data_IF_961862406874
#
_entry.id   IF_961862406874
#
_cell.length_a   1.000
_cell.length_b   1.000
_cell.length_c   1.000
_cell.angle_alpha   90.00
_cell.angle_beta   90.00
_cell.angle_gamma   90.00
#
_symmetry.space_group_name_H-M   'P 1'
#
loop_
_entity.id
_entity.type
_entity.pdbx_description
1 polymer ?
#
# COMPACT_ATOMS: atom_id res chain seq x y z
N UNK A 1 14.04 2.84 7.03
CA UNK A 1 13.06 3.31 6.34
C UNK A 1 12.64 2.21 5.66
N UNK A 2 11.18 1.99 6.69
CA UNK A 2 9.93 1.13 6.24
C UNK A 2 9.08 1.86 5.54
N UNK A 3 8.70 1.50 4.23
CA UNK A 3 7.51 2.62 3.65
C UNK A 3 6.53 1.61 3.14
N UNK A 4 5.42 1.91 2.63
CA UNK A 4 4.13 1.30 2.39
C UNK A 4 3.58 1.79 0.88
N UNK A 5 4.04 0.42 0.11
CA UNK A 5 3.75 1.04 -1.25
C UNK A 5 2.67 0.85 -2.21
N UNK A 6 1.80 2.14 -2.77
CA UNK A 6 0.77 1.31 -3.42
C UNK A 6 0.92 2.67 -4.63
N UNK A 7 0.22 2.63 -5.43
CA UNK A 7 -0.05 3.10 -6.69
C UNK A 7 1.61 3.11 -7.51
N UNK A 8 2.24 1.79 -7.91
CA UNK A 8 3.62 1.96 -8.51
C UNK A 8 3.53 2.32 -9.82
N UNK A 9 2.68 2.96 -10.25
CA UNK A 9 2.17 2.76 -12.04
C UNK A 9 2.76 4.42 -12.12
N UNK A 10 3.03 4.89 -11.12
CA UNK A 10 2.95 6.28 -11.23
C UNK A 10 3.97 7.26 -10.43
N UNK A 11 5.30 6.75 -11.01
CA UNK A 11 6.49 7.10 -10.40
C UNK A 11 6.62 8.45 -10.71
N UNK A 12 7.08 9.43 -9.00
CA UNK A 12 7.91 10.61 -9.30
C UNK A 12 9.22 10.36 -9.57
N UNK A 13 9.76 11.38 -9.47
CA UNK A 13 11.90 10.96 -9.25
C UNK A 13 11.85 11.01 -7.89
N UNK A 14 10.96 11.36 -6.62
CA UNK A 14 11.00 11.09 -5.40
C UNK A 14 10.82 9.45 -5.21
N UNK A 15 9.81 9.42 -5.41
CA UNK A 15 8.97 7.97 -5.35
C UNK A 15 10.37 7.07 -5.91
N UNK A 16 10.81 7.10 -7.39
CA UNK A 16 11.89 6.79 -8.01
C UNK A 16 13.07 6.32 -6.70
N UNK A 17 13.49 7.27 -6.57
CA UNK A 17 14.79 7.86 -5.73
C UNK A 17 14.71 6.83 -4.05
N UNK A 18 13.44 6.65 -3.86
CA UNK A 18 12.96 5.80 -2.28
C UNK A 18 12.99 4.13 -2.85
N UNK A 19 12.71 4.36 -3.92
CA UNK A 19 12.35 2.67 -4.40
C UNK A 19 13.48 2.37 -4.75
N UNK A 20 14.39 3.02 -5.11
CA UNK A 20 15.97 2.68 -5.21
C UNK A 20 17.40 2.53 -4.21
N UNK A 21 16.80 3.01 -2.87
CA UNK A 21 17.35 2.98 -2.23
C UNK A 21 17.75 1.53 -1.30
N UNK A 22 18.25 1.26 -1.31
CA UNK A 22 18.86 -0.11 -0.71
C UNK A 22 19.02 -0.25 0.75
N UNK A 23 18.72 0.93 1.59
CA UNK A 23 18.44 0.90 2.96
C UNK A 23 17.55 0.94 3.27
N UNK A 24 16.22 1.47 2.36
CA UNK A 24 14.82 1.52 2.76
C UNK A 24 14.20 -0.14 2.66
N UNK A 25 13.44 -0.09 3.59
CA UNK A 25 12.73 -1.71 3.42
C UNK A 25 11.21 -0.72 2.73
N UNK A 26 10.64 -1.78 1.72
CA UNK A 26 9.13 -1.71 1.04
C UNK A 26 7.95 -2.91 1.51
N UNK A 27 7.50 -2.46 1.58
CA UNK A 27 6.35 -3.05 2.37
C UNK A 27 5.43 -3.06 1.35
N UNK A 28 4.47 -3.94 1.10
CA UNK A 28 3.50 -3.94 0.04
C UNK A 28 1.98 -4.38 1.28
N UNK A 29 1.27 -4.28 1.39
CA UNK A 29 0.00 -4.39 2.03
C UNK A 29 -0.40 -5.78 1.57
N UNK A 30 -0.60 -6.55 2.39
CA UNK A 30 -1.74 -7.98 2.05
C UNK A 30 -2.96 -7.47 1.23
N UNK A 31 -3.71 -6.62 1.97
CA UNK A 31 -5.15 -5.96 1.45
C UNK A 31 -4.97 -5.32 -0.48
N UNK A 32 -3.73 -5.27 -0.65
CA UNK A 32 -3.31 -4.60 -2.01
C UNK A 32 -3.18 -5.87 -3.38
N UNK A 33 -2.88 -6.92 -2.42
CA UNK A 33 -2.42 -8.21 -3.08
C UNK A 33 -4.08 -8.91 -3.29
N UNK A 34 -4.89 -8.66 -2.38
CA UNK A 34 -6.46 -9.16 -2.52
C UNK A 34 -6.75 -8.12 -3.39
N UNK A 35 -6.71 -6.74 -3.37
CA UNK A 35 -7.39 -6.27 -4.65
C UNK A 35 -6.96 -6.14 -6.02
N UNK A 36 -5.62 -7.03 -5.76
CA UNK A 36 -4.99 -7.38 -7.25
C UNK A 36 -5.71 -8.57 -7.56
N UNK A 37 -5.83 -9.81 -6.62
CA UNK A 37 -6.32 -11.11 -7.14
C UNK A 37 -8.18 -10.80 -7.37
N UNK A 38 -8.71 -9.44 -6.71
CA UNK A 38 -10.08 -9.29 -6.58
C UNK A 38 -10.44 -8.96 -8.41
N UNK A 39 -9.60 -7.74 -8.52
CA UNK A 39 -9.25 -7.40 -10.13
C UNK A 39 -9.18 -8.57 -11.27
N UNK A 40 -8.46 -9.09 -11.12
CA UNK A 40 -7.78 -10.12 -11.78
C UNK A 40 -8.91 -11.03 -12.16
N UNK A 41 -9.45 -11.47 -11.19
CA UNK A 41 -10.94 -12.53 -11.12
C UNK A 41 -11.87 -12.15 -11.86
N UNK A 42 -11.96 -10.95 -11.61
CA UNK A 42 -13.25 -10.10 -12.24
C UNK A 42 -12.66 -8.94 -14.17
N UNK A 43 -11.62 -10.01 -14.38
CA UNK A 43 -10.85 -9.30 -15.77
C UNK A 43 -10.75 -7.80 -15.93
N UNK A 44 -10.94 -6.96 -14.92
CA UNK A 44 -10.57 -5.65 -15.20
C UNK A 44 -9.17 -5.69 -15.17
N UNK A 45 -8.06 -6.89 -14.61
CA UNK A 45 -6.52 -6.27 -14.65
C UNK A 45 -5.74 -7.81 -15.52
N UNK A 46 -5.12 -7.48 -15.94
CA UNK A 46 -4.41 -8.90 -16.70
C UNK A 46 -3.08 -8.90 -15.96
N UNK A 47 -3.10 -9.55 -14.95
CA UNK A 47 -2.07 -9.66 -13.84
C UNK A 47 -2.52 -11.21 -12.85
N UNK A 48 -1.53 -12.20 -13.18
CA UNK A 48 -1.91 -13.19 -12.80
C UNK A 48 -0.64 -13.35 -11.20
N UNK A 49 -1.26 -14.40 -10.33
CA UNK A 49 -0.55 -14.66 -9.12
C UNK A 49 1.07 -15.06 -9.52
N UNK A 50 2.18 -15.22 -10.51
CA UNK A 50 2.96 -15.96 -11.03
C UNK A 50 3.44 -13.96 -11.32
N UNK A 51 2.88 -13.08 -11.85
CA UNK A 51 2.98 -11.76 -12.03
C UNK A 51 3.40 -11.11 -10.94
N UNK A 52 2.85 -11.20 -10.01
CA UNK A 52 3.19 -10.55 -8.67
C UNK A 52 3.69 -11.37 -7.78
N UNK A 53 3.90 -12.25 -8.02
CA UNK A 53 5.59 -12.45 -7.08
C UNK A 53 6.94 -12.54 -8.16
N UNK A 54 6.79 -12.08 -9.20
CA UNK A 54 8.07 -11.57 -9.55
C UNK A 54 7.94 -10.12 -9.67
N UNK A 55 6.68 -9.58 -9.45
CA UNK A 55 6.86 -7.95 -9.16
C UNK A 55 7.52 -7.81 -7.86
N UNK A 56 6.82 -8.51 -6.91
CA UNK A 56 7.44 -8.34 -5.39
C UNK A 56 9.14 -8.71 -5.26
N UNK A 57 9.24 -9.97 -6.09
CA UNK A 57 10.84 -10.02 -6.41
C UNK A 57 11.76 -9.08 -7.06
N UNK A 58 11.05 -8.62 -8.31
CA UNK A 58 11.62 -7.55 -8.97
C UNK A 58 12.13 -5.97 -7.88
N UNK A 59 11.12 -5.59 -7.28
CA UNK A 59 11.08 -4.55 -6.36
C UNK A 59 11.43 -4.48 -4.85
N UNK A 60 11.68 -5.53 -4.49
CA UNK A 60 12.91 -6.46 -3.13
C UNK A 60 11.33 -6.17 -2.09
N UNK A 61 9.89 -6.07 -2.46
CA UNK A 61 8.85 -5.58 -1.66
C UNK A 61 8.93 -6.95 -1.06
N UNK A 62 8.11 -6.87 0.65
CA UNK A 62 7.98 -7.30 1.51
C UNK A 62 6.30 -7.22 1.48
N UNK A 63 5.43 -8.21 2.44
CA UNK A 63 4.14 -8.34 2.26
C UNK A 63 3.95 -7.86 3.95
N UNK A 64 3.28 -6.75 3.88
CA UNK A 64 2.55 -6.57 5.27
C UNK A 64 1.52 -7.67 5.63
N UNK A 65 1.54 -7.66 6.85
CA UNK A 65 0.17 -8.84 7.07
C UNK A 65 -0.64 -7.94 7.22
N UNK A 66 -2.05 -8.29 7.17
CA UNK A 66 -3.49 -7.55 7.91
C UNK A 66 -3.89 -7.89 8.75
N UNK A 67 -3.29 -7.56 9.57
CA UNK A 67 -3.95 -8.28 11.83
C UNK A 67 -5.05 -7.97 12.26
N UNK A 68 -5.30 -8.43 13.32
CA UNK A 68 -6.74 -8.19 13.52
C UNK A 68 -6.62 -6.45 14.81
N UNK A 69 -5.61 -6.32 14.58
CA UNK A 69 -4.89 -5.04 15.37
C UNK A 69 -5.30 -3.90 14.38
N UNK A 70 -5.21 -4.12 13.42
CA UNK A 70 -4.97 -3.36 12.19
C UNK A 70 -6.74 -2.71 11.94
N UNK A 71 -7.38 -3.91 11.71
CA UNK A 71 -8.49 -4.25 11.95
C UNK A 71 -9.69 -3.57 12.74
N UNK A 72 -9.42 -3.89 14.13
CA UNK A 72 -9.47 -2.65 14.94
C UNK A 72 -9.78 -1.13 14.83
N UNK A 73 -8.06 -0.62 14.37
CA UNK A 73 -8.26 0.64 14.21
C UNK A 73 -9.31 1.50 13.21
N UNK A 74 -9.95 0.33 12.07
CA UNK A 74 -10.93 1.01 11.46
C UNK A 74 -12.05 1.32 12.07
N UNK A 75 -12.56 0.87 13.59
CA UNK A 75 -13.33 1.74 14.28
C UNK A 75 -13.32 2.96 14.28
N UNK A 76 -12.33 3.51 14.78
CA UNK A 76 -11.65 4.98 15.21
C UNK A 76 -11.56 5.79 13.90
N UNK A 77 -11.14 5.16 13.27
CA UNK A 77 -10.76 5.85 11.28
C UNK A 77 -11.46 6.90 11.12
N UNK A 78 -12.25 8.18 10.45
CA UNK A 78 -12.99 8.87 9.90
C UNK A 78 -13.10 8.55 8.71
N UNK A 79 -14.10 8.84 8.26
CA UNK A 79 -14.47 8.46 6.61
C UNK A 79 -14.06 9.50 5.45
N UNK A 80 -13.21 9.60 5.69
CA UNK A 80 -12.17 10.74 4.68
C UNK A 80 -12.22 9.81 3.15
N UNK A 81 -12.10 8.30 3.11
CA UNK A 81 -11.66 7.71 2.09
C UNK A 81 -12.96 6.64 1.66
N UNK A 82 -13.43 6.44 0.60
CA UNK A 82 -14.48 5.96 0.56
C UNK A 82 -14.22 4.09 0.16
N UNK A 83 -13.25 3.73 -0.53
CA UNK A 83 -12.72 2.76 -1.08
C UNK A 83 -12.54 2.09 0.34
N UNK A 84 -13.05 0.72 0.57
CA UNK A 84 -12.67 0.04 1.80
C UNK A 84 -11.33 -1.04 1.45
N UNK A 85 -10.58 -0.84 0.75
CA UNK A 85 -8.99 -1.31 0.42
C UNK A 85 -8.49 -0.25 0.92
N UNK A 86 -8.02 0.79 0.59
CA UNK A 86 -7.38 2.10 0.93
C UNK A 86 -7.61 2.50 2.02
N UNK A 87 -9.01 2.50 3.11
CA UNK A 87 -9.28 2.56 4.25
C UNK A 87 -8.61 1.46 4.95
N UNK A 88 -8.44 0.38 4.64
CA UNK A 88 -7.60 -0.99 5.41
C UNK A 88 -5.74 -0.30 5.33
N UNK A 89 -5.50 -0.24 4.28
CA UNK A 89 -4.29 0.16 4.12
C UNK A 89 -3.76 1.67 4.92
N UNK A 90 -4.62 2.62 5.24
CA UNK A 90 -4.59 3.46 6.09
C UNK A 90 -4.54 3.02 7.23
N UNK A 91 -5.35 2.32 7.40
CA UNK A 91 -5.27 1.55 9.23
C UNK A 91 -4.52 1.22 9.77
N UNK A 92 -3.49 0.22 8.55
CA UNK A 92 -2.82 -0.43 8.60
C UNK A 92 -1.73 0.27 9.27
N UNK A 93 -1.41 1.25 7.84
CA UNK A 93 -0.06 2.09 7.92
C UNK A 93 -0.08 3.51 8.95
N UNK A 94 -1.07 3.92 9.49
CA UNK A 94 -1.41 4.36 11.35
C UNK A 94 -0.92 3.00 11.87
N UNK A 95 -1.66 2.12 11.89
CA UNK A 95 -1.18 1.42 13.37
C UNK A 95 0.41 1.21 13.43
N UNK A 96 0.66 1.00 12.42
CA UNK A 96 2.58 0.52 12.19
C UNK A 96 2.95 1.82 12.24
N UNK A 97 2.80 3.00 12.56
CA UNK A 97 3.59 4.09 12.51
C UNK A 97 4.62 4.44 11.03
N UNK A 98 3.98 3.95 10.09
CA UNK A 98 4.81 3.76 8.92
C UNK A 98 4.13 4.71 7.89
N UNK A 99 5.11 5.73 6.85
CA UNK A 99 4.64 6.29 5.76
C UNK A 99 4.12 5.56 4.40
N UNK A 100 3.04 6.22 3.87
CA UNK A 100 2.90 5.59 2.53
C UNK A 100 3.16 6.21 1.32
N UNK A 101 3.48 5.11 0.11
CA UNK A 101 4.06 6.05 -0.72
C UNK A 101 3.15 5.74 -2.10
N UNK A 102 2.12 7.02 -2.10
CA UNK A 102 0.92 6.84 -3.06
C UNK A 102 0.73 7.72 -3.94
N UNK A 103 0.04 8.13 -4.98
CA UNK A 103 -0.23 8.92 -5.75
C UNK A 103 -1.80 9.70 -5.20
N UNK A 104 -2.42 8.77 -4.55
CA UNK A 104 -3.99 9.26 -4.41
C UNK A 104 -3.46 10.23 -2.99
N UNK A 105 -4.27 11.55 -3.37
CA UNK A 105 -4.31 12.51 -2.87
C UNK A 105 -5.28 12.44 -1.01
N UNK A 106 -6.32 11.55 -1.75
CA UNK A 106 -7.32 11.17 -0.31
C UNK A 106 -6.70 10.59 0.58
N UNK A 107 -5.14 9.83 0.69
CA UNK A 107 -4.12 9.73 1.92
C UNK A 107 -4.22 11.14 2.81
N UNK A 108 -3.64 12.04 2.16
CA UNK A 108 -3.00 13.10 3.01
C UNK A 108 -4.29 13.51 3.98
N UNK A 109 -5.59 13.47 4.15
CA UNK A 109 -6.29 13.77 4.56
C UNK A 109 -6.73 13.20 5.59
N UNK A 110 -5.85 12.47 5.81
CA UNK A 110 -5.51 11.53 7.62
C UNK A 110 -4.52 11.87 8.57
N UNK A 111 -4.83 12.73 9.33
CA UNK A 111 -4.13 13.01 10.16
C UNK A 111 -2.87 11.87 11.03
N UNK A 112 -1.55 12.42 10.83
CA UNK A 112 -0.81 11.26 11.51
C UNK A 112 -0.62 10.44 10.46
N UNK A 113 -0.74 10.45 9.13
CA UNK A 113 -0.47 9.40 7.97
C UNK A 113 1.03 10.82 7.11
N UNK A 114 1.87 9.61 6.94
CA UNK A 114 2.70 10.59 6.11
C UNK A 114 3.07 10.18 4.80
N UNK A 115 2.30 10.95 4.38
CA UNK A 115 2.31 10.28 2.52
C UNK A 115 3.42 10.84 1.22
N UNK A 116 4.21 9.69 0.69
CA UNK A 116 5.16 10.38 0.13
C UNK A 116 4.82 10.04 -1.65
N UNK A 117 5.17 10.98 -2.36
CA UNK A 117 5.09 10.33 -4.16
C UNK A 117 5.79 11.42 -4.73
#
# INVERSE_FOLDING_TARGET
MIFAVESPERLTRRATGILQNTENILELSAISLSEIAIKAARGKLKFSAADTHHALEDLDLRVLPYTANHAFFLFDLPPLHADPFDRQIIAQALCEEIPVMTCDEKFSLYNGLKVLW
#
